data_IF_895724463086
#
_entry.id   IF_895724463086
#
_cell.length_a   1.000
_cell.length_b   1.000
_cell.length_c   1.000
_cell.angle_alpha   90.00
_cell.angle_beta   90.00
_cell.angle_gamma   90.00
#
_symmetry.space_group_name_H-M   'P 1'
#
loop_
_entity.id
_entity.type
_entity.pdbx_description
1 polymer ?
#
# COMPACT_ATOMS: atom_id res chain seq x y z
N UNK A 1 -6.24 -8.82 11.39
CA UNK A 1 -5.76 -8.36 9.77
C UNK A 1 -4.62 -9.10 9.73
N UNK A 2 -4.97 -9.72 8.65
CA UNK A 2 -3.96 -11.22 8.01
C UNK A 2 -2.44 -10.16 8.10
N UNK A 3 -1.09 -10.80 8.53
CA UNK A 3 0.18 -10.42 8.16
C UNK A 3 0.15 -9.86 7.08
N UNK A 4 0.77 -9.05 6.60
CA UNK A 4 1.14 -8.56 4.67
C UNK A 4 2.21 -9.73 4.11
N UNK A 5 1.90 -9.67 3.13
CA UNK A 5 2.46 -10.63 2.17
C UNK A 5 3.15 -10.28 0.86
N UNK A 6 4.01 -10.45 0.64
CA UNK A 6 4.61 -9.43 -0.30
C UNK A 6 5.83 -10.57 -1.21
N UNK A 7 5.01 -10.65 -2.67
CA UNK A 7 5.71 -11.29 -3.88
C UNK A 7 6.69 -10.53 -4.11
N UNK A 8 8.00 -11.29 -4.40
CA UNK A 8 9.20 -10.78 -4.91
C UNK A 8 8.49 -10.40 -6.83
N UNK A 9 7.82 -11.22 -7.49
CA UNK A 9 7.33 -10.55 -8.79
C UNK A 9 6.81 -9.54 -8.40
N UNK A 10 5.80 -8.87 -7.40
CA UNK A 10 4.57 -7.92 -7.17
C UNK A 10 5.22 -6.83 -7.09
N UNK A 11 6.22 -7.06 -5.91
CA UNK A 11 6.98 -5.98 -5.59
C UNK A 11 7.57 -5.42 -6.59
N UNK A 12 8.23 -6.02 -7.79
CA UNK A 12 9.33 -5.73 -9.17
C UNK A 12 8.17 -4.59 -9.61
N UNK A 13 6.58 -5.56 -9.85
CA UNK A 13 5.75 -4.79 -10.91
C UNK A 13 5.36 -3.74 -10.69
N UNK A 14 5.40 -3.49 -9.06
CA UNK A 14 4.73 -2.58 -8.69
C UNK A 14 6.45 -1.09 -8.14
N UNK A 15 7.28 -1.55 -7.96
CA UNK A 15 8.49 -0.88 -8.26
C UNK A 15 8.89 0.41 -8.74
N UNK A 16 7.55 1.05 -9.99
CA UNK A 16 7.31 1.99 -10.45
C UNK A 16 6.92 2.99 -9.66
N UNK A 17 6.75 2.67 -8.38
CA UNK A 17 6.35 3.26 -7.66
C UNK A 17 7.15 3.54 -5.84
N UNK A 18 8.36 2.77 -6.32
CA UNK A 18 9.16 2.81 -5.32
C UNK A 18 9.53 3.98 -4.57
N UNK A 19 9.32 5.10 -5.30
CA UNK A 19 9.96 6.92 -5.61
C UNK A 19 8.86 7.14 -4.36
N UNK A 20 7.92 6.91 -4.65
CA UNK A 20 6.31 7.66 -3.84
C UNK A 20 6.97 7.26 -2.32
N UNK A 21 7.52 6.35 -2.09
CA UNK A 21 8.49 5.44 -0.57
C UNK A 21 9.40 6.15 -0.30
N UNK A 22 10.02 7.39 -1.14
CA UNK A 22 11.19 7.76 -1.07
C UNK A 22 12.36 6.24 -1.24
N UNK A 23 12.07 5.85 -2.07
CA UNK A 23 13.30 4.96 -2.95
C UNK A 23 13.84 5.40 -4.65
N UNK A 24 15.09 5.57 -4.64
CA UNK A 24 15.55 6.41 -5.53
C UNK A 24 16.24 4.78 -6.87
N UNK A 25 16.13 4.83 -7.97
CA UNK A 25 17.22 3.85 -8.65
C UNK A 25 16.50 3.08 -9.33
N UNK A 26 16.89 2.06 -9.83
CA UNK A 26 16.35 0.69 -10.68
C UNK A 26 15.73 -0.11 -9.70
N UNK A 27 15.21 -1.28 -9.87
CA UNK A 27 14.96 -2.75 -9.34
C UNK A 27 16.65 -3.00 -9.28
N UNK A 28 16.55 -3.68 -8.23
CA UNK A 28 17.58 -4.90 -7.77
C UNK A 28 16.92 -5.32 -6.36
N UNK A 29 18.05 -6.55 -6.10
CA UNK A 29 17.35 -7.00 -5.02
C UNK A 29 17.67 -6.45 -3.63
N UNK A 30 18.53 -5.17 -3.89
CA UNK A 30 18.87 -4.47 -2.30
C UNK A 30 17.67 -3.37 -2.54
N UNK A 31 17.39 -2.76 -3.59
CA UNK A 31 16.33 -2.13 -3.66
C UNK A 31 14.40 -2.56 -3.24
N UNK A 32 14.72 -3.66 -3.78
CA UNK A 32 13.43 -4.54 -3.53
C UNK A 32 13.27 -4.93 -1.84
N UNK A 33 14.27 -5.27 -1.40
CA UNK A 33 14.20 -5.34 -0.13
C UNK A 33 13.87 -3.40 0.98
N UNK A 34 14.65 -2.90 0.46
CA UNK A 34 14.20 -1.59 0.52
C UNK A 34 12.69 -0.93 0.37
N UNK A 35 12.13 -1.53 -0.72
CA UNK A 35 10.81 -1.59 -0.68
C UNK A 35 9.83 -2.01 0.13
N UNK A 36 10.24 -3.63 0.01
CA UNK A 36 9.53 -4.17 1.13
C UNK A 36 8.86 -3.82 2.50
N UNK A 37 10.26 -3.12 3.04
CA UNK A 37 10.08 -2.89 3.97
C UNK A 37 9.88 -1.30 4.33
N UNK A 38 10.07 -0.50 3.46
CA UNK A 38 8.75 1.10 3.18
C UNK A 38 7.74 0.66 3.53
N UNK A 39 6.96 -0.28 2.73
CA UNK A 39 6.23 -1.08 2.98
C UNK A 39 5.48 -1.16 3.91
N UNK A 40 6.19 -1.94 5.02
CA UNK A 40 5.82 -2.41 5.92
C UNK A 40 5.90 -1.36 7.34
N UNK A 41 6.84 -0.43 6.73
CA UNK A 41 6.87 0.72 7.60
C UNK A 41 5.34 1.41 7.66
N UNK A 42 5.11 1.77 6.58
CA UNK A 42 3.85 2.50 5.88
C UNK A 42 2.80 1.98 6.14
N UNK A 43 2.69 0.50 6.26
CA UNK A 43 1.39 -0.53 7.38
C UNK A 43 1.83 -0.25 8.41
N UNK A 44 2.06 0.40 9.31
CA UNK A 44 2.66 0.50 11.06
C UNK A 44 2.45 2.10 10.99
N UNK A 45 2.64 2.73 10.22
CA UNK A 45 2.04 4.14 10.55
C UNK A 45 1.12 4.46 10.08
N UNK A 46 0.28 3.79 9.46
CA UNK A 46 -1.02 4.37 8.53
C UNK A 46 -1.82 4.78 9.76
N UNK A 47 -2.37 5.80 9.59
CA UNK A 47 -3.85 6.33 10.82
C UNK A 47 -4.72 6.22 10.23
N UNK A 48 -5.05 5.55 8.64
CA UNK A 48 -6.20 5.02 8.68
C UNK A 48 -6.36 3.81 7.97
N UNK A 49 -7.20 2.40 8.60
CA UNK A 49 -6.75 1.44 7.70
C UNK A 49 -8.19 0.48 7.58
N UNK A 50 -8.99 0.45 6.33
CA UNK A 50 -10.03 0.64 5.72
C UNK A 50 -10.33 -0.56 5.13
N UNK A 51 -11.35 -1.62 5.60
CA UNK A 51 -12.17 -2.60 4.65
C UNK A 51 -12.69 -1.54 3.38
N UNK A 52 -12.13 -2.10 2.21
CA UNK A 52 -12.68 -1.13 0.70
C UNK A 52 -12.95 -2.10 -0.15
N UNK A 53 -13.47 -1.16 -1.59
CA UNK A 53 -13.11 -1.91 -3.17
C UNK A 53 -11.48 -1.09 -3.57
N UNK A 54 -11.34 -1.76 -4.91
CA UNK A 54 -10.39 -1.37 -5.61
C UNK A 54 -10.27 -2.48 -6.91
N UNK A 55 -11.14 -1.59 -8.19
CA UNK A 55 -11.26 -2.54 -9.36
C UNK A 55 -12.19 -3.59 -9.19
N UNK A 56 -13.18 -3.31 -8.23
CA UNK A 56 -14.28 -4.54 -8.07
C UNK A 56 -13.89 -5.85 -7.36
N UNK A 57 -12.70 -5.16 -6.53
CA UNK A 57 -12.33 -6.53 -5.65
C UNK A 57 -12.59 -6.07 -4.34
N UNK A 58 -12.87 -6.55 -3.12
CA UNK A 58 -12.37 -6.41 -1.56
C UNK A 58 -11.06 -6.27 -0.91
N UNK A 59 -10.65 -4.99 -0.57
CA UNK A 59 -9.41 -5.04 -0.19
C UNK A 59 -9.24 -4.21 1.22
N UNK A 60 -7.99 -4.30 1.76
CA UNK A 60 -7.35 -3.59 2.94
C UNK A 60 -6.95 -2.55 2.68
N UNK A 61 -7.36 -1.12 2.75
CA UNK A 61 -6.69 -0.11 2.46
C UNK A 61 -5.41 0.33 3.49
N UNK A 62 -4.55 0.81 4.06
CA UNK A 62 -3.89 1.39 4.79
C UNK A 62 -3.49 2.61 4.03
N UNK A 63 -3.99 4.00 4.42
CA UNK A 63 -3.70 5.29 4.24
C UNK A 63 -2.80 5.97 5.55
N UNK A 64 -1.89 6.92 4.72
CA UNK A 64 -0.95 7.89 5.75
C UNK A 64 -1.44 9.02 4.99
N UNK A 65 -2.60 9.87 6.01
CA UNK A 65 -2.67 11.18 5.69
C UNK A 65 -1.28 12.29 5.93
N UNK A 66 -0.04 11.99 6.56
CA UNK A 66 0.97 13.01 6.18
C UNK A 66 1.33 12.40 5.26
N UNK A 67 1.88 11.49 4.78
CA UNK A 67 2.71 11.47 3.44
C UNK A 67 1.78 11.43 2.64
N UNK A 68 0.65 11.07 2.41
CA UNK A 68 -0.24 11.17 0.81
C UNK A 68 -0.05 9.67 0.80
N UNK A 69 0.36 8.05 1.62
CA UNK A 69 0.66 7.14 0.52
C UNK A 69 -0.81 6.52 0.69
N UNK A 70 -0.60 5.56 0.08
CA UNK A 70 -1.62 4.15 0.06
C UNK A 70 -1.00 3.09 -0.33
N UNK A 71 -1.59 1.76 0.70
CA UNK A 71 -1.25 0.45 -0.14
C UNK A 71 -2.31 -0.41 0.15
N UNK A 72 -2.92 -1.06 -0.58
CA UNK A 72 -3.76 -2.13 -0.81
C UNK A 72 -3.62 -3.38 -1.31
N UNK A 73 -4.19 -4.19 0.23
CA UNK A 73 -4.01 -5.84 -0.06
C UNK A 73 -5.37 -6.40 0.14
N UNK A 74 -4.78 -7.42 -0.75
CA UNK A 74 -6.54 -8.59 -0.61
C UNK A 74 -6.87 -9.08 0.73
N UNK A 75 -8.15 -9.53 1.04
CA UNK A 75 -8.46 -10.03 2.41
C UNK A 75 -7.45 -10.83 2.91
N UNK A 76 -6.33 -11.56 2.30
CA UNK A 76 -5.96 -12.78 2.72
C UNK A 76 -3.92 -11.96 2.98
N UNK A 77 -4.45 -10.49 2.87
CA UNK A 77 -2.76 -9.94 3.21
C UNK A 77 -1.72 -9.96 2.20
N UNK A 78 -2.23 -10.07 0.55
CA UNK A 78 -1.19 -10.21 -0.26
C UNK A 78 -1.08 -8.54 -0.90
N UNK A 79 0.03 -8.31 -0.51
CA UNK A 79 -0.29 -7.32 -1.36
C UNK A 79 -0.45 -6.51 -2.81
N UNK A 80 -1.44 -6.14 -3.08
CA UNK A 80 -1.80 -5.66 -4.78
C UNK A 80 -1.23 -4.26 -5.43
N UNK A 81 -0.73 -3.57 -4.54
CA UNK A 81 -0.06 -2.51 -4.94
C UNK A 81 -0.35 -1.08 -4.29
N UNK A 82 0.76 0.23 -4.25
CA UNK A 82 0.86 1.40 -3.18
C UNK A 82 1.17 2.06 -3.85
N UNK A 83 1.04 3.26 -3.84
CA UNK A 83 1.87 4.67 -4.57
C UNK A 83 1.40 5.97 -3.60
N UNK A 84 1.65 7.28 -3.32
CA UNK A 84 0.69 8.27 -3.24
C UNK A 84 -0.49 8.79 -3.70
N UNK A 85 -1.11 8.59 -3.14
CA UNK A 85 -2.54 8.11 -4.06
C UNK A 85 -3.27 9.76 -3.67
N UNK A 86 -4.31 10.20 -4.78
CA UNK A 86 -4.32 11.39 -5.02
C UNK A 86 -5.65 11.66 -4.43
N UNK A 87 -5.88 12.46 -3.88
CA UNK A 87 -7.10 13.47 -2.75
C UNK A 87 -8.73 12.92 -3.00
N UNK A 88 -8.87 12.61 -4.46
CA UNK A 88 -9.91 11.97 -4.91
C UNK A 88 -9.89 10.44 -4.33
N UNK A 89 -8.81 9.74 -4.64
CA UNK A 89 -8.18 8.14 -3.83
C UNK A 89 -8.34 8.28 -2.48
N UNK A 90 -7.89 8.64 -1.55
CA UNK A 90 -8.85 8.95 -0.16
C UNK A 90 -9.60 9.50 0.15
N UNK A 91 -10.02 10.22 -0.54
CA UNK A 91 -11.89 10.55 -0.45
C UNK A 91 -12.67 9.56 -0.22
N UNK A 92 -12.30 9.01 -1.41
CA UNK A 92 -13.10 7.97 -1.80
C UNK A 92 -12.66 6.74 -0.77
N UNK A 93 -11.93 5.96 -0.48
CA UNK A 93 -11.91 5.24 0.41
C UNK A 93 -12.51 5.61 2.32
N UNK A 94 -11.70 6.86 2.35
CA UNK A 94 -12.56 7.32 3.46
C UNK A 94 -13.92 7.56 4.03
N UNK A 95 -14.65 7.85 2.80
CA UNK A 95 -16.22 8.08 2.66
C UNK A 95 -16.73 6.59 2.54
N UNK A 96 -16.04 5.84 1.66
CA UNK A 96 -16.71 4.59 1.23
C UNK A 96 -16.21 3.46 2.07
N UNK A 97 -15.26 4.07 2.54
CA UNK A 97 -14.48 2.50 3.44
C UNK A 97 -15.06 2.29 4.75
N UNK A 98 -14.90 0.84 5.32
CA UNK A 98 -15.32 0.56 7.18
C UNK A 98 -13.88 0.26 7.52
N UNK A 99 -13.91 1.52 8.75
CA UNK A 99 -12.85 1.25 9.52
C UNK A 99 -12.90 0.00 9.97
N UNK A 100 -11.09 -0.52 10.18
CA UNK A 100 -11.37 -2.02 10.56
C UNK A 100 -10.40 -1.55 12.11
N UNK A 101 -11.10 -2.28 13.64
CA UNK A 101 -10.25 -2.07 14.48
C UNK A 101 -9.16 -2.69 14.64
#
# INVERSE_FOLDING_TARGET
>A
MPEPKYETSKLQHEFKHAKDFGIEGNWNKANGDAFQNALNNHVKSADSILQSTYRGQDVHVYINSVTGNGTYFDLNGNFIGGWKFSLEQMNFHLTNGIPIP
#
